data_IF_607632115023
#
_entry.id   IF_607632115023
#
_cell.length_a   1.000
_cell.length_b   1.000
_cell.length_c   1.000
_cell.angle_alpha   90.00
_cell.angle_beta   90.00
_cell.angle_gamma   90.00
#
_symmetry.space_group_name_H-M   'P 1'
#
loop_
_entity.id
_entity.type
_entity.pdbx_description
1 polymer ?
2 polymer ?
3 non-polymer ?
4 non-polymer ?
5 water ?
#
# COMPACT_ATOMS: atom_id res chain seq x y z
C UNK A 1 -16.78 5.13 -5.52
N UNK A 2 -18.06 5.06 -5.94
CA UNK A 2 -18.88 3.88 -5.69
C UNK A 2 -18.46 2.82 -6.73
N UNK A 3 -18.79 1.59 -6.43
CA UNK A 3 -18.42 0.48 -7.31
C UNK A 3 -19.39 0.29 -8.47
N UNK A 4 -18.82 -0.08 -9.59
CA UNK A 4 -19.54 -0.39 -10.81
C UNK A 4 -19.84 -1.88 -10.87
N UNK A 5 -20.70 -2.37 -11.74
CA UNK A 5 -20.96 -3.82 -11.76
C UNK A 5 -19.68 -4.53 -12.13
N UNK A 6 -18.81 -3.80 -12.83
CA UNK A 6 -17.50 -4.36 -13.22
C UNK A 6 -16.59 -4.50 -12.00
N UNK A 7 -16.57 -3.50 -11.14
CA UNK A 7 -15.80 -3.52 -9.90
C UNK A 7 -16.30 -4.64 -9.01
N UNK A 8 -17.60 -4.79 -8.91
CA UNK A 8 -18.24 -5.81 -8.07
C UNK A 8 -17.88 -7.20 -8.51
N UNK A 9 -17.95 -7.45 -9.80
CA UNK A 9 -17.61 -8.75 -10.38
C UNK A 9 -16.16 -9.10 -10.22
N UNK A 10 -15.27 -8.10 -10.38
CA UNK A 10 -13.81 -8.35 -10.18
C UNK A 10 -13.52 -8.64 -8.73
N UNK A 11 -14.15 -7.92 -7.80
CA UNK A 11 -13.95 -8.29 -6.39
C UNK A 11 -14.46 -9.69 -6.14
N UNK A 12 -15.67 -10.03 -6.66
CA UNK A 12 -16.16 -11.37 -6.31
C UNK A 12 -15.27 -12.46 -6.89
N UNK A 13 -14.80 -12.24 -8.11
CA UNK A 13 -13.95 -13.24 -8.75
C UNK A 13 -12.61 -13.37 -8.05
N UNK A 14 -12.08 -12.22 -7.57
CA UNK A 14 -10.78 -12.28 -6.88
C UNK A 14 -10.98 -13.01 -5.57
N UNK A 15 -11.99 -12.56 -4.79
CA UNK A 15 -12.22 -13.19 -3.49
C UNK A 15 -12.46 -14.67 -3.67
N UNK A 16 -13.08 -15.00 -4.80
CA UNK A 16 -13.33 -16.40 -5.15
C UNK A 16 -12.00 -17.12 -5.26
N UNK A 17 -11.00 -16.46 -5.84
CA UNK A 17 -9.70 -17.12 -6.03
C UNK A 17 -8.87 -17.19 -4.77
N UNK A 18 -8.93 -16.24 -3.84
CA UNK A 18 -7.99 -16.19 -2.73
C UNK A 18 -8.60 -16.54 -1.37
N UNK A 19 -9.92 -16.51 -1.28
CA UNK A 19 -10.66 -16.74 -0.06
C UNK A 19 -10.36 -18.04 0.63
N UNK A 20 -9.79 -19.02 -0.03
CA UNK A 20 -9.34 -20.24 0.66
C UNK A 20 -8.30 -19.97 1.75
N UNK A 21 -7.36 -19.08 1.47
CA UNK A 21 -6.27 -18.66 2.32
C UNK A 21 -6.56 -17.43 3.15
N UNK A 22 -7.81 -17.12 3.47
CA UNK A 22 -8.10 -15.90 4.19
C UNK A 22 -7.65 -15.97 5.64
N UNK A 23 -7.43 -17.17 6.17
CA UNK A 23 -7.01 -17.20 7.59
C UNK A 23 -5.57 -16.68 7.66
N UNK A 24 -4.74 -17.17 6.74
CA UNK A 24 -3.35 -16.75 6.62
C UNK A 24 -3.21 -15.30 6.18
N UNK A 25 -4.11 -14.82 5.32
CA UNK A 25 -4.14 -13.42 4.90
C UNK A 25 -4.41 -12.51 6.08
N UNK A 26 -5.37 -12.85 6.93
CA UNK A 26 -5.71 -12.00 8.07
C UNK A 26 -4.62 -11.97 9.14
N UNK A 27 -4.03 -13.11 9.43
CA UNK A 27 -2.93 -13.18 10.42
C UNK A 27 -1.76 -12.33 9.93
N UNK A 28 -1.34 -12.56 8.69
CA UNK A 28 -0.25 -11.88 8.07
C UNK A 28 -0.48 -10.38 7.93
N UNK A 29 -1.67 -9.96 7.56
CA UNK A 29 -1.91 -8.54 7.35
C UNK A 29 -1.92 -7.81 8.69
N UNK A 30 -2.42 -8.48 9.68
CA UNK A 30 -2.51 -7.88 11.03
C UNK A 30 -1.12 -7.88 11.67
N UNK A 31 -0.32 -8.92 11.47
CA UNK A 31 1.04 -8.94 11.97
C UNK A 31 1.83 -7.73 11.43
N UNK A 32 1.78 -7.57 10.11
CA UNK A 32 2.43 -6.44 9.48
C UNK A 32 1.93 -5.09 9.90
N UNK A 33 0.64 -4.90 10.16
CA UNK A 33 0.19 -3.58 10.61
C UNK A 33 0.84 -3.25 11.96
N UNK A 34 1.02 -4.25 12.81
CA UNK A 34 1.48 -4.02 14.19
C UNK A 34 2.98 -3.77 14.22
N UNK A 35 3.72 -4.54 13.42
CA UNK A 35 5.15 -4.30 13.23
C UNK A 35 5.44 -3.06 12.43
N UNK A 36 4.91 -2.83 11.25
CA UNK A 36 5.30 -1.70 10.40
C UNK A 36 4.70 -0.42 10.86
N UNK A 37 3.63 -0.47 11.65
CA UNK A 37 2.92 0.77 11.99
C UNK A 37 2.57 0.76 13.48
N UNK A 38 3.63 0.74 14.26
CA UNK A 38 3.59 0.64 15.70
C UNK A 38 2.60 1.48 16.45
N UNK A 39 2.15 2.57 15.85
CA UNK A 39 1.15 3.41 16.53
C UNK A 39 -0.17 2.64 16.71
N UNK A 40 -0.35 1.51 16.04
CA UNK A 40 -1.59 0.76 16.03
C UNK A 40 -1.63 -0.31 17.14
N UNK A 41 -0.50 -0.52 17.78
CA UNK A 41 -0.37 -1.53 18.81
C UNK A 41 -1.17 -1.14 20.03
N UNK A 42 -1.42 0.12 20.31
CA UNK A 42 -2.18 0.47 21.49
C UNK A 42 -3.60 -0.08 21.48
N UNK A 43 -4.17 -0.38 20.34
CA UNK A 43 -5.55 -0.88 20.36
C UNK A 43 -5.59 -2.34 20.81
N UNK A 44 -4.48 -3.04 20.83
CA UNK A 44 -4.42 -4.44 21.22
C UNK A 44 -3.45 -4.66 22.39
N UNK A 45 -3.30 -3.64 23.22
CA UNK A 45 -2.36 -3.70 24.34
C UNK A 45 -2.84 -4.65 25.42
N UNK A 46 -4.13 -4.93 25.44
CA UNK A 46 -4.72 -5.85 26.41
C UNK A 46 -4.42 -7.30 26.12
N UNK A 47 -3.83 -7.63 24.99
CA UNK A 47 -3.44 -9.01 24.75
C UNK A 47 -2.05 -9.24 25.33
N UNK A 48 -1.81 -10.45 25.81
CA UNK A 48 -0.52 -10.79 26.40
C UNK A 48 0.60 -10.83 25.38
N UNK A 49 0.27 -11.26 24.16
CA UNK A 49 1.33 -11.42 23.14
C UNK A 49 0.87 -10.68 21.90
N UNK A 50 1.61 -9.66 21.51
CA UNK A 50 1.21 -8.84 20.34
C UNK A 50 2.41 -8.73 19.41
N UNK A 51 2.88 -9.90 19.00
CA UNK A 51 3.96 -10.10 18.07
C UNK A 51 3.47 -11.07 17.00
N UNK A 52 3.97 -10.97 15.78
CA UNK A 52 3.56 -11.82 14.68
C UNK A 52 3.25 -13.26 14.92
N UNK A 53 4.03 -14.01 15.71
CA UNK A 53 3.68 -15.42 15.94
C UNK A 53 2.30 -15.60 16.63
N UNK A 54 2.07 -14.78 17.63
CA UNK A 54 0.99 -14.67 18.55
C UNK A 54 -0.29 -15.41 18.23
N UNK A 55 -0.79 -16.14 19.23
CA UNK A 55 -2.04 -16.89 19.08
C UNK A 55 -3.26 -15.97 18.98
N UNK A 56 -3.13 -14.78 19.57
CA UNK A 56 -4.18 -13.79 19.56
C UNK A 56 -4.28 -13.12 18.20
N UNK A 57 -3.17 -12.93 17.50
CA UNK A 57 -3.18 -12.23 16.21
C UNK A 57 -3.79 -13.17 15.19
N UNK A 58 -3.44 -14.44 15.38
CA UNK A 58 -3.96 -15.47 14.49
C UNK A 58 -5.47 -15.56 14.61
N UNK A 59 -6.01 -15.46 15.82
CA UNK A 59 -7.44 -15.71 16.02
C UNK A 59 -8.24 -14.51 15.55
N UNK A 60 -7.66 -13.35 15.79
CA UNK A 60 -8.27 -12.10 15.42
C UNK A 60 -8.14 -11.84 13.93
N UNK A 61 -7.09 -12.31 13.28
CA UNK A 61 -7.01 -12.11 11.83
C UNK A 61 -8.07 -12.93 11.11
N UNK A 62 -8.42 -14.08 11.66
CA UNK A 62 -9.53 -14.88 11.14
C UNK A 62 -10.82 -14.07 11.17
N UNK A 63 -11.08 -13.34 12.24
CA UNK A 63 -12.22 -12.51 12.42
C UNK A 63 -12.27 -11.32 11.49
N UNK A 64 -11.14 -10.74 11.15
CA UNK A 64 -11.08 -9.56 10.29
C UNK A 64 -11.35 -9.96 8.84
N UNK A 65 -10.83 -11.10 8.44
CA UNK A 65 -11.07 -11.61 7.10
C UNK A 65 -12.51 -12.08 6.97
N UNK A 66 -13.13 -12.39 8.10
CA UNK A 66 -14.53 -12.72 8.15
C UNK A 66 -15.35 -11.46 7.93
N UNK A 67 -14.92 -10.32 8.45
CA UNK A 67 -15.60 -9.05 8.21
C UNK A 67 -15.46 -8.62 6.74
N UNK A 68 -14.32 -8.96 6.14
CA UNK A 68 -14.11 -8.65 4.72
C UNK A 68 -15.05 -9.56 3.93
N UNK A 69 -15.09 -10.85 4.25
CA UNK A 69 -16.01 -11.77 3.56
C UNK A 69 -17.42 -11.26 3.66
N UNK A 70 -17.82 -10.69 4.79
CA UNK A 70 -19.13 -10.07 4.93
C UNK A 70 -19.29 -8.88 4.01
N UNK A 71 -18.28 -8.02 3.90
CA UNK A 71 -18.40 -6.88 2.99
C UNK A 71 -18.55 -7.32 1.54
N UNK A 72 -17.89 -8.39 1.14
CA UNK A 72 -18.02 -8.92 -0.21
C UNK A 72 -19.45 -9.36 -0.46
N UNK A 73 -20.02 -10.15 0.44
CA UNK A 73 -21.42 -10.61 0.26
C UNK A 73 -22.40 -9.47 0.37
N UNK A 74 -22.14 -8.41 1.14
CA UNK A 74 -22.96 -7.22 1.16
C UNK A 74 -22.46 -6.12 0.25
N UNK A 75 -21.74 -6.44 -0.80
CA UNK A 75 -21.13 -5.44 -1.67
C UNK A 75 -22.07 -4.41 -2.21
N UNK A 76 -23.41 -4.60 -2.25
CA UNK A 76 -24.31 -3.59 -2.84
C UNK A 76 -24.76 -2.53 -1.86
N UNK A 77 -24.68 -2.79 -0.57
CA UNK A 77 -24.93 -1.72 0.40
C UNK A 77 -23.95 -1.92 1.55
N UNK A 78 -22.76 -1.36 1.38
CA UNK A 78 -21.74 -1.46 2.43
C UNK A 78 -22.17 -0.72 3.68
N UNK A 79 -22.76 0.44 3.52
CA UNK A 79 -23.13 1.22 4.70
C UNK A 79 -24.00 0.41 5.65
N UNK A 80 -25.00 -0.32 5.17
CA UNK A 80 -25.91 -1.09 6.05
C UNK A 80 -25.29 -2.40 6.47
N UNK A 81 -24.60 -3.08 5.57
CA UNK A 81 -23.96 -4.35 5.83
C UNK A 81 -22.95 -4.32 6.94
N UNK A 82 -22.27 -3.18 7.14
CA UNK A 82 -21.21 -3.06 8.14
C UNK A 82 -21.53 -2.15 9.29
N UNK A 83 -22.78 -1.78 9.48
CA UNK A 83 -23.23 -0.91 10.54
C UNK A 83 -22.89 -1.40 11.94
N UNK A 84 -22.93 -2.71 12.19
CA UNK A 84 -22.66 -3.23 13.53
C UNK A 84 -21.16 -3.02 13.84
N UNK A 85 -20.31 -3.29 12.86
CA UNK A 85 -18.89 -3.10 12.93
C UNK A 85 -18.47 -1.65 12.99
N UNK A 86 -19.20 -0.76 12.33
CA UNK A 86 -18.92 0.67 12.43
C UNK A 86 -19.21 1.19 13.83
N UNK A 87 -20.27 0.67 14.42
CA UNK A 87 -20.67 0.94 15.80
C UNK A 87 -19.57 0.53 16.78
N UNK A 88 -19.06 -0.66 16.67
CA UNK A 88 -18.02 -1.25 17.46
C UNK A 88 -16.72 -0.46 17.45
N UNK A 89 -16.22 -0.14 16.27
CA UNK A 89 -14.94 0.52 16.08
C UNK A 89 -15.00 2.02 16.32
N UNK A 90 -15.83 2.68 15.52
CA UNK A 90 -15.98 4.12 15.52
C UNK A 90 -16.79 4.57 16.71
N UNK A 91 -17.61 3.74 17.34
CA UNK A 91 -18.34 4.29 18.48
C UNK A 91 -17.61 3.79 19.71
N UNK A 92 -17.84 2.59 20.15
CA UNK A 92 -17.09 1.99 21.26
C UNK A 92 -15.58 2.24 21.19
N UNK A 93 -14.73 1.44 20.54
CA UNK A 93 -13.28 1.56 20.56
C UNK A 93 -12.73 2.88 20.06
N UNK A 94 -13.56 3.76 19.54
CA UNK A 94 -13.10 5.02 18.94
C UNK A 94 -11.84 4.86 18.09
N UNK A 95 -11.60 3.70 17.46
CA UNK A 95 -10.48 3.57 16.55
C UNK A 95 -10.44 4.80 15.65
N UNK A 96 -9.27 5.40 15.54
CA UNK A 96 -9.00 6.53 14.68
C UNK A 96 -8.92 6.05 13.24
N UNK A 97 -9.76 6.68 12.42
CA UNK A 97 -10.02 6.23 11.06
C UNK A 97 -8.82 6.23 10.19
N UNK A 98 -7.79 7.00 10.56
CA UNK A 98 -6.59 6.97 9.67
C UNK A 98 -6.07 5.56 9.64
N UNK A 99 -6.42 4.78 10.66
CA UNK A 99 -5.89 3.43 10.77
C UNK A 99 -6.52 2.43 9.83
N UNK A 100 -7.72 2.72 9.31
CA UNK A 100 -8.37 1.79 8.37
C UNK A 100 -7.59 1.76 7.06
N UNK A 101 -7.11 2.92 6.57
CA UNK A 101 -6.27 2.93 5.38
C UNK A 101 -4.98 2.12 5.59
N UNK A 102 -4.47 2.12 6.83
CA UNK A 102 -3.24 1.34 7.09
C UNK A 102 -3.54 -0.13 6.96
N UNK A 103 -4.59 -0.61 7.64
CA UNK A 103 -4.88 -2.05 7.54
C UNK A 103 -5.20 -2.43 6.11
N UNK A 104 -5.85 -1.56 5.36
CA UNK A 104 -6.18 -1.89 3.97
C UNK A 104 -4.98 -2.03 3.07
N UNK A 105 -4.03 -1.14 3.28
CA UNK A 105 -2.72 -1.21 2.60
C UNK A 105 -2.04 -2.53 2.87
N UNK A 106 -2.00 -2.97 4.14
CA UNK A 106 -1.32 -4.20 4.51
C UNK A 106 -2.00 -5.45 3.96
N UNK A 107 -3.34 -5.39 3.76
CA UNK A 107 -4.07 -6.50 3.12
C UNK A 107 -3.65 -6.57 1.66
N UNK A 108 -3.55 -5.43 0.98
CA UNK A 108 -3.06 -5.42 -0.40
C UNK A 108 -1.64 -5.96 -0.50
N UNK A 109 -0.81 -5.63 0.50
CA UNK A 109 0.59 -6.12 0.42
C UNK A 109 0.58 -7.60 0.55
N UNK A 110 -0.22 -8.08 1.52
CA UNK A 110 -0.29 -9.52 1.78
C UNK A 110 -0.87 -10.23 0.58
N UNK A 111 -1.99 -9.79 0.01
CA UNK A 111 -2.47 -10.45 -1.23
C UNK A 111 -1.42 -10.43 -2.33
N UNK A 112 -0.78 -9.30 -2.55
CA UNK A 112 0.29 -9.24 -3.55
C UNK A 112 1.37 -10.28 -3.33
N UNK A 113 1.79 -10.44 -2.09
CA UNK A 113 2.76 -11.44 -1.63
C UNK A 113 2.32 -12.84 -1.91
N UNK A 114 1.01 -13.15 -1.74
CA UNK A 114 0.51 -14.50 -1.97
C UNK A 114 -0.02 -14.79 -3.37
N UNK A 115 -0.60 -13.80 -4.05
CA UNK A 115 -1.20 -14.10 -5.36
C UNK A 115 -0.79 -13.04 -6.36
N UNK A 116 0.51 -13.03 -6.68
CA UNK A 116 1.07 -12.02 -7.57
C UNK A 116 0.45 -12.09 -8.96
N UNK A 117 0.16 -13.29 -9.40
CA UNK A 117 -0.38 -13.54 -10.74
C UNK A 117 -1.81 -13.03 -10.88
N UNK A 118 -2.61 -13.30 -9.84
CA UNK A 118 -4.00 -12.85 -9.83
C UNK A 118 -4.15 -11.39 -9.40
N UNK A 119 -3.13 -10.83 -8.69
CA UNK A 119 -3.28 -9.46 -8.26
C UNK A 119 -2.78 -8.52 -9.34
N UNK A 120 -3.54 -8.46 -10.45
CA UNK A 120 -3.18 -7.58 -11.57
C UNK A 120 -3.63 -6.17 -11.26
N UNK A 121 -3.19 -5.23 -12.08
CA UNK A 121 -3.50 -3.83 -11.85
C UNK A 121 -4.99 -3.55 -11.98
N UNK A 122 -5.66 -4.32 -12.83
CA UNK A 122 -7.11 -4.22 -13.04
C UNK A 122 -7.80 -4.68 -11.76
N UNK A 123 -7.38 -5.82 -11.22
CA UNK A 123 -7.89 -6.32 -9.96
C UNK A 123 -7.59 -5.38 -8.80
N UNK A 124 -6.47 -4.64 -8.91
CA UNK A 124 -6.05 -3.74 -7.85
C UNK A 124 -6.88 -2.50 -7.82
N UNK A 125 -7.27 -1.90 -8.94
CA UNK A 125 -8.11 -0.70 -8.88
C UNK A 125 -9.46 -0.92 -8.20
N UNK A 126 -10.09 -2.07 -8.48
CA UNK A 126 -11.41 -2.42 -8.01
C UNK A 126 -11.31 -2.88 -6.56
N UNK A 127 -10.33 -3.71 -6.25
CA UNK A 127 -10.10 -4.02 -4.82
C UNK A 127 -9.80 -2.79 -3.97
N UNK A 128 -9.14 -1.80 -4.52
CA UNK A 128 -8.83 -0.56 -3.81
C UNK A 128 -10.05 0.31 -3.66
N UNK A 129 -10.93 0.36 -4.66
CA UNK A 129 -12.19 1.12 -4.49
C UNK A 129 -13.08 0.46 -3.45
N UNK A 130 -13.10 -0.86 -3.47
CA UNK A 130 -13.90 -1.65 -2.54
C UNK A 130 -13.38 -1.45 -1.11
N UNK A 131 -12.07 -1.72 -0.88
CA UNK A 131 -11.52 -1.39 0.44
C UNK A 131 -11.71 0.01 0.90
N UNK A 132 -11.66 1.05 0.09
CA UNK A 132 -12.03 2.37 0.58
C UNK A 132 -13.52 2.47 0.87
N UNK A 133 -14.34 1.66 0.18
CA UNK A 133 -15.79 1.71 0.48
C UNK A 133 -16.04 1.10 1.87
N UNK A 134 -15.26 0.10 2.23
CA UNK A 134 -15.25 -0.50 3.55
C UNK A 134 -14.87 0.49 4.64
N UNK A 135 -13.78 1.22 4.41
CA UNK A 135 -13.27 2.16 5.40
C UNK A 135 -14.33 3.20 5.64
N UNK A 136 -14.91 3.64 4.53
CA UNK A 136 -15.98 4.65 4.58
C UNK A 136 -17.22 4.09 5.28
N UNK A 137 -17.49 2.80 5.08
CA UNK A 137 -18.70 2.26 5.75
C UNK A 137 -18.42 2.16 7.23
N UNK A 138 -17.18 1.74 7.59
CA UNK A 138 -16.77 1.69 8.98
C UNK A 138 -16.76 3.03 9.70
N UNK A 139 -16.54 4.13 9.01
CA UNK A 139 -16.48 5.46 9.58
C UNK A 139 -17.84 6.13 9.76
N UNK A 140 -18.88 5.43 9.36
CA UNK A 140 -20.26 5.91 9.39
C UNK A 140 -20.76 6.39 10.72
N UNK A 141 -20.44 5.70 11.82
CA UNK A 141 -20.99 6.07 13.12
C UNK A 141 -20.19 7.04 13.93
N UNK A 142 -19.01 7.51 13.51
CA UNK A 142 -18.26 8.48 14.28
C UNK A 142 -19.02 9.79 14.59
N UNK A 143 -19.65 10.36 13.56
CA UNK A 143 -20.29 11.66 13.71
C UNK A 143 -21.48 11.85 12.76
N UNK B 1 16.80 11.02 10.46
CA UNK B 1 16.47 9.61 10.83
C UNK B 1 17.65 8.90 11.49
N UNK B 2 17.30 8.16 12.55
CA UNK B 2 18.29 7.31 13.26
C UNK B 2 18.11 5.90 12.69
N UNK B 3 19.10 5.37 12.01
CA UNK B 3 18.97 4.06 11.39
C UNK B 3 19.68 3.00 12.21
N UNK B 4 19.15 1.78 12.24
CA UNK B 4 19.89 0.72 12.89
C UNK B 4 20.75 0.01 11.83
N UNK B 5 21.68 -0.78 12.33
CA UNK B 5 22.59 -1.50 11.45
C UNK B 5 21.79 -2.62 10.79
N UNK B 6 20.77 -3.16 11.48
CA UNK B 6 19.91 -4.16 10.84
C UNK B 6 19.14 -3.50 9.70
N UNK B 7 18.68 -2.28 9.88
CA UNK B 7 17.93 -1.58 8.84
C UNK B 7 18.77 -1.29 7.63
N UNK B 8 20.05 -0.97 7.86
CA UNK B 8 20.99 -0.64 6.80
C UNK B 8 21.23 -1.86 5.93
N UNK B 9 21.34 -3.02 6.56
CA UNK B 9 21.60 -4.24 5.83
C UNK B 9 20.42 -4.74 5.00
N UNK B 10 19.22 -4.64 5.59
CA UNK B 10 17.96 -4.97 4.91
C UNK B 10 17.82 -4.07 3.68
N UNK B 11 17.92 -2.77 3.89
CA UNK B 11 17.70 -1.85 2.78
C UNK B 11 18.71 -2.06 1.69
N UNK B 12 19.89 -2.48 2.07
CA UNK B 12 20.97 -2.66 1.10
C UNK B 12 20.75 -3.95 0.35
N UNK B 13 20.38 -5.01 1.06
CA UNK B 13 20.05 -6.28 0.40
C UNK B 13 18.94 -6.08 -0.65
N UNK B 14 17.85 -5.44 -0.27
CA UNK B 14 16.72 -5.14 -1.12
C UNK B 14 17.15 -4.52 -2.44
N UNK B 15 17.79 -3.35 -2.34
CA UNK B 15 18.21 -2.66 -3.54
C UNK B 15 19.15 -3.50 -4.37
N UNK B 16 19.99 -4.28 -3.69
CA UNK B 16 21.03 -4.98 -4.41
C UNK B 16 20.43 -6.10 -5.24
N UNK B 17 19.22 -6.55 -4.89
CA UNK B 17 18.65 -7.67 -5.65
C UNK B 17 17.52 -7.26 -6.59
N UNK B 18 17.17 -5.99 -6.60
CA UNK B 18 16.14 -5.43 -7.43
C UNK B 18 16.53 -5.26 -8.90
N UNK B 19 15.63 -5.62 -9.78
CA UNK B 19 15.81 -5.33 -11.20
C UNK B 19 15.03 -4.05 -11.49
N UNK B 20 15.76 -2.99 -11.77
CA UNK B 20 15.14 -1.69 -11.97
C UNK B 20 14.27 -1.64 -13.21
N UNK B 21 14.61 -2.40 -14.21
CA UNK B 21 13.92 -2.51 -15.49
C UNK B 21 12.57 -3.24 -15.37
N UNK B 22 12.40 -3.93 -14.27
CA UNK B 22 11.21 -4.68 -13.98
C UNK B 22 10.33 -3.93 -12.98
N UNK B 23 10.91 -3.47 -11.89
CA UNK B 23 10.12 -2.87 -10.85
C UNK B 23 9.61 -1.49 -11.21
N UNK B 24 10.41 -0.69 -11.87
CA UNK B 24 10.10 0.73 -11.96
C UNK B 24 8.91 0.99 -12.87
N UNK B 25 8.96 0.28 -13.99
CA UNK B 25 7.89 0.38 -14.99
C UNK B 25 6.59 -0.17 -14.44
N UNK B 26 6.60 -1.27 -13.72
CA UNK B 26 5.40 -1.83 -13.11
C UNK B 26 4.87 -0.97 -11.98
N UNK B 27 5.72 -0.39 -11.15
CA UNK B 27 5.23 0.48 -10.08
C UNK B 27 4.53 1.73 -10.57
N UNK B 28 5.15 2.35 -11.58
CA UNK B 28 4.62 3.59 -12.15
C UNK B 28 3.36 3.30 -12.97
N UNK B 29 3.39 2.32 -13.83
CA UNK B 29 2.24 1.87 -14.58
C UNK B 29 1.00 1.73 -13.69
N UNK B 30 1.20 0.93 -12.65
CA UNK B 30 0.17 0.59 -11.69
C UNK B 30 -0.36 1.83 -10.99
N UNK B 31 0.54 2.77 -10.73
CA UNK B 31 0.11 3.98 -10.03
C UNK B 31 -0.74 4.82 -10.97
N UNK B 32 -0.40 4.77 -12.25
CA UNK B 32 -1.14 5.61 -13.20
C UNK B 32 -2.54 5.04 -13.45
N UNK B 33 -2.69 3.73 -13.36
CA UNK B 33 -3.94 2.99 -13.44
C UNK B 33 -4.74 3.06 -12.15
N UNK B 34 -4.15 2.75 -11.00
CA UNK B 34 -4.98 2.75 -9.78
C UNK B 34 -5.38 4.15 -9.39
N UNK B 35 -4.57 5.16 -9.65
CA UNK B 35 -4.85 6.55 -9.27
C UNK B 35 -4.62 7.45 -10.49
N UNK B 36 -5.61 7.45 -11.37
CA UNK B 36 -5.48 7.97 -12.73
C UNK B 36 -5.38 9.46 -12.83
N UNK B 37 -5.71 10.19 -11.78
CA UNK B 37 -5.48 11.63 -11.78
C UNK B 37 -3.98 11.90 -11.79
N UNK B 38 -3.14 10.95 -11.38
CA UNK B 38 -1.70 11.17 -11.42
C UNK B 38 -1.20 11.26 -12.86
N UNK B 39 -1.90 10.73 -13.84
CA UNK B 39 -1.55 10.86 -15.25
C UNK B 39 -1.45 12.32 -15.69
N UNK B 40 -2.16 13.20 -15.01
CA UNK B 40 -2.22 14.61 -15.33
C UNK B 40 -0.89 15.35 -15.27
N UNK B 41 0.00 14.84 -14.41
CA UNK B 41 1.22 15.57 -14.12
C UNK B 41 2.23 15.25 -15.22
N UNK B 42 1.96 14.25 -16.02
CA UNK B 42 2.87 13.79 -17.05
C UNK B 42 2.52 14.25 -18.45
N UNK B 43 3.00 15.47 -18.76
CA UNK B 43 2.92 16.19 -20.00
C UNK B 43 3.86 15.68 -21.10
N UNK B 44 3.21 15.19 -22.17
CA UNK B 44 4.01 14.51 -23.20
C UNK B 44 4.35 13.13 -22.57
N UNK B 45 3.59 12.15 -23.03
CA UNK B 45 3.77 10.74 -22.66
C UNK B 45 3.16 9.87 -23.75
N UNK B 46 2.18 10.46 -24.48
CA UNK B 46 1.62 9.80 -25.64
C UNK B 46 0.23 9.20 -25.39
N UNK B 47 0.00 8.06 -26.05
CA UNK B 47 -1.28 7.36 -26.01
C UNK B 47 -1.43 6.53 -24.73
N UNK B 48 -2.09 7.19 -23.78
CA UNK B 48 -2.30 6.78 -22.40
C UNK B 48 -3.74 6.32 -22.14
N UNK B 49 -4.42 5.99 -23.22
CA UNK B 49 -5.72 5.43 -23.39
C UNK B 49 -6.31 4.67 -22.21
N UNK B 50 -6.25 3.36 -22.33
CA UNK B 50 -6.73 2.34 -21.45
C UNK B 50 -5.64 1.86 -20.50
N UNK B 51 -5.82 0.68 -19.94
CA UNK B 51 -4.89 0.07 -19.02
C UNK B 51 -3.76 -0.67 -19.72
N UNK B 52 -4.01 -1.23 -20.91
CA UNK B 52 -2.90 -1.90 -21.60
C UNK B 52 -2.15 -0.93 -22.51
N UNK B 53 -2.62 0.32 -22.58
CA UNK B 53 -1.79 1.38 -23.24
C UNK B 53 -0.63 1.62 -22.25
N UNK B 54 -0.98 2.27 -21.16
CA UNK B 54 -0.12 2.54 -20.01
C UNK B 54 0.83 1.41 -19.70
N UNK B 55 0.40 0.16 -19.71
CA UNK B 55 1.22 -0.95 -19.27
C UNK B 55 2.42 -1.24 -20.16
N UNK B 56 2.26 -0.92 -21.44
CA UNK B 56 3.32 -1.20 -22.42
C UNK B 56 3.81 0.07 -23.08
N UNK B 57 3.44 1.21 -22.53
CA UNK B 57 3.95 2.50 -22.99
C UNK B 57 5.42 2.64 -22.61
N UNK B 58 6.32 2.70 -23.59
CA UNK B 58 7.75 2.78 -23.35
C UNK B 58 8.17 4.04 -22.63
N UNK B 59 7.40 5.11 -22.71
CA UNK B 59 7.72 6.37 -22.05
C UNK B 59 7.49 6.33 -20.53
N UNK B 60 6.45 5.61 -20.14
CA UNK B 60 6.11 5.35 -18.76
C UNK B 60 7.18 4.41 -18.20
N UNK B 61 7.59 3.42 -18.97
CA UNK B 61 8.64 2.51 -18.52
C UNK B 61 9.94 3.28 -18.25
N UNK B 62 10.41 3.96 -19.28
CA UNK B 62 11.59 4.78 -19.19
C UNK B 62 11.54 5.56 -17.88
N UNK B 63 10.42 6.22 -17.64
CA UNK B 63 10.26 7.03 -16.45
C UNK B 63 10.15 6.24 -15.16
N UNK B 64 9.73 4.98 -15.21
CA UNK B 64 9.64 4.18 -13.98
C UNK B 64 11.06 3.90 -13.46
N UNK B 65 11.96 3.67 -14.40
CA UNK B 65 13.38 3.46 -14.12
C UNK B 65 14.04 4.71 -13.55
N UNK B 66 13.74 5.90 -14.05
CA UNK B 66 14.28 7.08 -13.41
C UNK B 66 13.82 7.20 -11.97
N UNK B 67 12.63 6.75 -11.62
CA UNK B 67 12.16 6.87 -10.23
C UNK B 67 12.92 5.95 -9.29
N UNK B 68 13.22 4.75 -9.79
CA UNK B 68 13.96 3.81 -8.95
C UNK B 68 15.41 4.23 -8.78
N UNK B 69 15.98 4.83 -9.81
CA UNK B 69 17.30 5.39 -9.76
C UNK B 69 17.35 6.61 -8.86
N UNK B 70 16.25 7.33 -8.71
CA UNK B 70 16.20 8.45 -7.78
C UNK B 70 16.17 7.96 -6.33
N UNK B 71 15.78 6.71 -6.10
CA UNK B 71 15.66 6.16 -4.76
C UNK B 71 17.02 5.61 -4.33
N UNK B 72 17.68 5.16 -5.37
CA UNK B 72 19.02 4.58 -5.33
C UNK B 72 19.99 5.55 -4.69
N UNK B 73 19.88 6.84 -5.00
CA UNK B 73 20.66 7.89 -4.37
C UNK B 73 20.36 8.09 -2.91
N UNK B 74 19.15 7.87 -2.42
CA UNK B 74 18.92 8.11 -0.98
C UNK B 74 19.46 6.91 -0.20
N UNK B 75 19.48 5.76 -0.88
CA UNK B 75 19.92 4.51 -0.26
C UNK B 75 21.42 4.58 0.03
N UNK B 76 22.10 5.27 -0.89
CA UNK B 76 23.55 5.43 -0.85
C UNK B 76 23.98 6.50 0.14
N UNK B 77 23.03 7.28 0.61
CA UNK B 77 23.30 8.39 1.52
C UNK B 77 22.26 8.51 2.61
N UNK B 78 22.08 7.46 3.43
CA UNK B 78 20.97 7.45 4.37
C UNK B 78 20.99 8.39 5.55
N UNK B 79 22.15 8.93 5.86
CA UNK B 79 22.34 9.83 7.01
C UNK B 79 22.05 11.27 6.60
N UNK B 80 21.91 11.45 5.29
CA UNK B 80 21.70 12.73 4.66
C UNK B 80 20.64 12.67 3.57
N UNK B 81 19.55 11.94 3.83
CA UNK B 81 18.50 11.80 2.80
C UNK B 81 17.99 13.19 2.43
N UNK B 82 17.59 13.94 3.46
CA UNK B 82 17.00 15.24 3.27
C UNK B 82 17.72 16.10 2.25
N UNK B 83 19.05 16.19 2.29
CA UNK B 83 19.77 17.15 1.44
C UNK B 83 20.13 16.57 0.09
N UNK B 84 20.13 15.25 -0.05
CA UNK B 84 20.38 14.68 -1.39
C UNK B 84 19.16 14.84 -2.29
N UNK B 85 18.04 15.28 -1.71
CA UNK B 85 16.80 15.41 -2.45
C UNK B 85 16.35 16.84 -2.63
N UNK B 86 17.23 17.81 -2.58
CA UNK B 86 16.82 19.21 -2.76
C UNK B 86 16.49 19.51 -4.21
N UNK B 87 17.32 19.00 -5.12
CA UNK B 87 17.07 19.11 -6.54
C UNK B 87 15.67 18.57 -6.86
N UNK B 88 15.39 17.29 -6.59
CA UNK B 88 14.11 16.67 -6.81
C UNK B 88 12.98 17.30 -6.01
N UNK B 89 13.19 17.55 -4.74
CA UNK B 89 12.17 18.22 -3.96
C UNK B 89 11.75 19.54 -4.59
N UNK B 90 12.65 20.18 -5.33
CA UNK B 90 12.39 21.56 -5.80
C UNK B 90 11.61 21.50 -7.10
N UNK B 91 12.02 20.59 -7.95
CA UNK B 91 11.30 20.28 -9.19
C UNK B 91 9.89 19.77 -8.88
N UNK B 92 9.75 18.82 -7.95
CA UNK B 92 8.44 18.22 -7.71
C UNK B 92 7.49 19.13 -6.96
N UNK B 93 8.00 19.92 -6.02
CA UNK B 93 7.05 20.72 -5.22
C UNK B 93 7.24 22.21 -5.44
N UNK B 94 7.56 22.58 -6.69
CA UNK B 94 7.68 23.99 -7.06
C UNK B 94 7.87 24.19 -8.56
N UNK B 95 8.10 23.14 -9.33
CA UNK B 95 8.16 23.37 -10.79
C UNK B 95 7.09 22.51 -11.46
N UNK B 96 6.60 21.52 -10.70
CA UNK B 96 5.67 20.52 -11.21
C UNK B 96 4.31 20.59 -10.51
N UNK B 97 4.39 21.11 -9.30
CA UNK B 97 3.35 21.38 -8.35
C UNK B 97 2.54 20.18 -7.91
N UNK B 98 3.21 19.03 -7.88
CA UNK B 98 2.70 17.74 -7.48
C UNK B 98 2.31 17.73 -6.02
N UNK B 99 1.04 17.45 -5.76
CA UNK B 99 0.60 17.41 -4.35
C UNK B 99 1.33 16.31 -3.59
N UNK B 100 1.89 16.69 -2.45
CA UNK B 100 2.60 15.78 -1.57
C UNK B 100 1.95 14.42 -1.36
N UNK B 101 0.61 14.38 -1.35
CA UNK B 101 -0.11 13.14 -1.08
C UNK B 101 0.21 12.10 -2.16
N UNK B 102 0.60 12.55 -3.35
CA UNK B 102 0.89 11.61 -4.42
C UNK B 102 2.21 10.87 -4.26
N UNK B 103 3.21 11.41 -3.56
CA UNK B 103 4.49 10.68 -3.45
C UNK B 103 4.19 9.42 -2.64
N UNK B 104 3.27 9.63 -1.70
CA UNK B 104 2.77 8.55 -0.86
C UNK B 104 2.04 7.46 -1.64
N UNK B 105 1.26 7.81 -2.66
CA UNK B 105 0.59 6.84 -3.48
C UNK B 105 1.59 6.01 -4.27
N UNK B 106 2.54 6.66 -4.93
CA UNK B 106 3.53 5.93 -5.75
C UNK B 106 4.38 5.01 -4.89
N UNK B 107 4.77 5.53 -3.76
CA UNK B 107 5.55 4.74 -2.80
C UNK B 107 4.78 3.52 -2.37
N UNK B 108 3.45 3.66 -2.22
CA UNK B 108 2.64 2.45 -1.93
C UNK B 108 2.63 1.48 -3.09
N UNK B 109 2.60 1.97 -4.33
CA UNK B 109 2.71 1.07 -5.48
C UNK B 109 4.06 0.41 -5.64
N UNK B 110 5.16 1.11 -5.35
CA UNK B 110 6.47 0.42 -5.36
C UNK B 110 6.48 -0.72 -4.34
N UNK B 111 6.00 -0.51 -3.12
CA UNK B 111 5.91 -1.57 -2.12
C UNK B 111 5.09 -2.77 -2.57
N UNK B 112 3.92 -2.51 -3.17
CA UNK B 112 3.07 -3.60 -3.64
C UNK B 112 3.74 -4.40 -4.75
N UNK B 113 4.40 -3.75 -5.69
CA UNK B 113 5.12 -4.44 -6.76
C UNK B 113 6.32 -5.16 -6.21
N UNK B 114 7.04 -4.52 -5.29
CA UNK B 114 8.14 -5.25 -4.65
C UNK B 114 7.64 -6.41 -3.81
N UNK B 115 6.48 -6.33 -3.15
CA UNK B 115 6.00 -7.53 -2.42
C UNK B 115 5.66 -8.68 -3.35
N UNK B 116 5.20 -8.41 -4.57
CA UNK B 116 4.82 -9.47 -5.50
C UNK B 116 6.05 -10.11 -6.13
N UNK B 117 7.15 -9.37 -6.18
CA UNK B 117 8.40 -9.92 -6.69
C UNK B 117 9.09 -10.77 -5.66
N UNK B 118 9.28 -10.29 -4.45
CA UNK B 118 9.96 -11.01 -3.39
C UNK B 118 9.20 -12.11 -2.71
N UNK B 119 7.87 -12.10 -2.80
CA UNK B 119 7.02 -13.10 -2.20
C UNK B 119 7.19 -13.18 -0.69
N UNK B 120 7.38 -14.41 -0.22
CA UNK B 120 7.53 -14.64 1.22
C UNK B 120 8.76 -14.02 1.83
N UNK B 121 9.74 -13.66 1.01
CA UNK B 121 10.98 -13.05 1.48
C UNK B 121 10.70 -11.61 1.92
N UNK B 122 9.57 -11.07 1.49
CA UNK B 122 9.21 -9.72 1.86
C UNK B 122 8.47 -9.73 3.19
N UNK B 123 9.20 -10.03 4.25
CA UNK B 123 8.66 -10.16 5.58
C UNK B 123 8.24 -8.87 6.24
N UNK B 124 7.55 -8.99 7.39
CA UNK B 124 7.08 -7.82 8.10
C UNK B 124 8.25 -6.91 8.43
N UNK B 125 9.31 -7.50 8.96
CA UNK B 125 10.51 -6.71 9.32
C UNK B 125 11.13 -6.13 8.06
N UNK B 126 11.30 -6.89 6.98
CA UNK B 126 11.72 -6.28 5.71
C UNK B 126 10.79 -5.12 5.36
N UNK B 127 9.47 -5.38 5.41
CA UNK B 127 8.55 -4.29 5.05
C UNK B 127 8.76 -3.10 5.96
N UNK B 128 9.01 -3.34 7.24
CA UNK B 128 9.15 -2.23 8.20
C UNK B 128 10.33 -1.33 7.90
N UNK B 129 11.47 -1.88 7.48
CA UNK B 129 12.65 -1.14 7.09
C UNK B 129 12.42 -0.40 5.80
N UNK B 130 11.94 -1.04 4.74
CA UNK B 130 11.65 -0.37 3.46
C UNK B 130 10.68 0.78 3.61
N UNK B 131 9.68 0.61 4.48
CA UNK B 131 8.70 1.66 4.71
C UNK B 131 9.30 2.85 5.42
N UNK B 132 10.12 2.59 6.42
CA UNK B 132 10.87 3.68 7.07
C UNK B 132 11.74 4.41 6.05
N UNK B 133 12.41 3.68 5.17
CA UNK B 133 13.19 4.32 4.10
C UNK B 133 12.38 5.28 3.25
N UNK B 134 11.33 4.79 2.62
CA UNK B 134 10.42 5.55 1.76
C UNK B 134 9.71 6.68 2.46
N UNK B 135 9.35 6.52 3.73
CA UNK B 135 8.76 7.66 4.45
C UNK B 135 9.79 8.77 4.59
N UNK B 136 11.08 8.37 4.68
CA UNK B 136 12.14 9.38 4.74
C UNK B 136 12.26 10.06 3.38
N UNK B 137 12.25 9.29 2.31
CA UNK B 137 12.34 9.86 0.96
C UNK B 137 11.14 10.73 0.67
N UNK B 138 9.95 10.28 1.05
CA UNK B 138 8.73 11.06 0.78
C UNK B 138 8.81 12.37 1.54
N UNK B 139 9.28 12.26 2.78
CA UNK B 139 9.48 13.44 3.63
C UNK B 139 10.43 14.42 2.97
N UNK B 140 11.53 13.96 2.40
CA UNK B 140 12.50 14.77 1.69
C UNK B 140 12.02 15.34 0.37
N UNK B 141 11.00 14.75 -0.24
CA UNK B 141 10.49 15.24 -1.50
C UNK B 141 9.56 16.42 -1.33
N UNK B 142 8.90 16.54 -0.18
CA UNK B 142 7.93 17.63 -0.01
C UNK B 142 8.58 18.80 0.72
N UNK B 143 9.57 18.42 1.50
CA UNK B 143 10.34 19.24 2.40
C UNK B 143 10.45 20.70 1.99
N UNK B 144 10.58 20.94 0.68
CA UNK B 144 10.76 22.29 0.18
C UNK B 144 9.66 23.25 0.62
N UNK B 145 8.41 23.21 0.11
CA UNK B 145 7.52 24.34 0.48
C UNK B 145 6.34 23.94 1.31
N UNK B 146 5.97 24.83 2.23
CA UNK B 146 4.82 24.63 3.11
C UNK B 146 3.72 25.65 2.77
X LIG C 1 -12.49 -6.10 16.42
X LIG C 1 -13.06 -6.15 11.58
X LIG C 1 -10.04 -2.36 11.18
X LIG C 1 -9.23 -2.55 15.94
X LIG C 1 -12.89 -6.45 15.13
X LIG C 1 -13.79 -7.53 14.79
X LIG C 1 -13.95 -7.56 13.47
X LIG C 1 -13.16 -6.47 12.92
X LIG C 1 -14.80 -8.53 12.62
X LIG C 1 -14.40 -8.45 15.85
X LIG C 1 -15.64 -7.81 16.50
X LIG C 1 -16.11 -8.55 17.73
X LIG C 1 -17.23 -8.18 18.19
X LIG C 1 -15.30 -9.45 18.13
X LIG C 1 -12.29 -5.12 11.09
X LIG C 1 -12.18 -4.80 9.68
X LIG C 1 -11.35 -3.75 9.56
X LIG C 1 -10.93 -3.39 10.90
X LIG C 1 -12.93 -5.58 8.59
X LIG C 1 -10.88 -2.99 8.31
X LIG C 1 -10.52 -3.68 7.22
X LIG C 1 -9.49 -2.14 12.44
X LIG C 1 -8.39 -1.25 12.72
X LIG C 1 -8.15 -1.30 14.03
X LIG C 1 -9.13 -2.22 14.60
X LIG C 1 -7.66 -0.43 11.63
X LIG C 1 -7.12 -0.57 14.89
X LIG C 1 -5.91 -0.23 14.50
X LIG C 1 -10.00 -3.54 16.49
X LIG C 1 -10.01 -3.96 17.88
X LIG C 1 -10.91 -4.92 18.00
X LIG C 1 -11.51 -5.17 16.70
X LIG C 1 -9.08 -3.30 18.94
X LIG C 1 -11.29 -5.72 19.26
X LIG C 1 -10.43 -6.95 19.53
X LIG C 1 -10.35 -7.33 20.98
X LIG C 1 -9.55 -8.26 21.28
X LIG C 1 -11.08 -6.72 21.80
X LIG C 1 -12.51 -5.81 13.96
X LIG C 1 -11.51 -4.24 11.81
X LIG C 1 -9.93 -2.73 13.60
X LIG C 1 -10.94 -4.29 15.78
X LIG C 1 -11.21 -4.26 13.80
X LIG D 1 -9.85 -5.34 13.55
X LIG D 1 -8.90 -5.92 13.33
X LIG E 1 10.50 13.16 -12.78
X LIG E 1 11.90 10.93 -8.74
X LIG E 1 7.30 10.72 -7.29
X LIG E 1 5.94 13.32 -11.14
X LIG E 1 11.30 12.48 -11.88
X LIG E 1 12.68 12.06 -12.05
X LIG E 1 13.03 11.45 -10.92
X LIG E 1 11.90 11.47 -10.01
X LIG E 1 14.37 10.79 -10.51
X LIG E 1 13.56 12.27 -13.30
X LIG E 1 13.64 13.64 -13.91
X LIG E 1 14.93 14.31 -14.26
X LIG E 1 14.90 15.58 -14.41
X LIG E 1 15.96 13.58 -14.38
X LIG E 1 10.77 10.66 -8.03
X LIG E 1 10.74 9.91 -6.79
X LIG E 1 9.46 9.85 -6.38
X LIG E 1 8.66 10.56 -7.35
X LIG E 1 12.02 9.34 -6.13
X LIG E 1 8.90 9.17 -5.12
X LIG E 1 7.74 9.41 -4.54
X LIG E 1 6.52 11.38 -8.21
X LIG E 1 5.08 11.52 -8.15
X LIG E 1 4.71 12.23 -9.21
X LIG E 1 5.90 12.58 -9.96
X LIG E 1 4.17 10.91 -7.05
X LIG E 1 3.27 12.65 -9.59
X LIG E 1 2.89 12.88 -10.83
X LIG E 1 7.08 13.55 -11.90
X LIG E 1 7.15 14.40 -13.06
X LIG E 1 8.41 14.36 -13.51
X LIG E 1 9.16 13.47 -12.66
X LIG E 1 5.95 15.21 -13.62
X LIG E 1 9.02 15.08 -14.71
X LIG E 1 9.24 14.28 -16.01
X LIG E 1 9.45 15.26 -17.16
X LIG E 1 10.47 16.00 -17.00
X LIG E 1 8.61 15.22 -18.07
X LIG E 1 10.84 12.12 -10.62
X LIG E 1 9.48 11.07 -8.36
X LIG E 1 7.01 12.04 -9.33
X LIG E 1 8.33 12.99 -11.67
X LIG E 1 8.92 12.09 -9.99
X LIG F 1 8.69 10.96 -11.33
X LIG F 1 8.01 10.10 -11.65
#
# INVERSE_FOLDING_TARGET
XSLSDKDKAAVRALWSKIGKSSDAIGNDALSRMIVVYPQTKIYFSHWPDVTPGSPNIKAHGKKVMGGIALAVSKIDDLKTGLMELSEQHAYKLRVDPSNFKILNHCILVVISTMFPKEFTPEAHVSLDKFLSGVALALAERYR
VEWTDKERSIISDIFSHMDYDDIGPKALSRCLVVYPWTQRYFSGFGNLYNAEGIMSNANVAAHGIKVLHGLDRGMKNMDNIADAYTDLSTLHSEKLHVDPDNFKLLSDCITIVLAAKMGHAFTAETQGAFQKFLAAVVSALGKQYH
HEM CHA CHB CHC CHD C1A C2A C3A C4A CMA CAA CBA CGA O1A O2A C1B C2B C3B C4B CMB CAB CBB C1C C2C C3C C4C CMC CAC CBC C1D C2D C3D C4D CMD CAD CBD CGD O1D O2D NA NB NC ND FE
CMO C O
HEM CHA CHB CHC CHD C1A C2A C3A C4A CMA CAA CBA CGA O1A O2A C1B C2B C3B C4B CMB CAB CBB C1C C2C C3C C4C CMC CAC CBC C1D C2D C3D C4D CMD CAD CBD CGD O1D O2D NA NB NC ND FE
CMO C O
#
